data_IF_408012532125
#
_entry.id   IF_408012532125
#
_cell.length_a   1.000
_cell.length_b   1.000
_cell.length_c   1.000
_cell.angle_alpha   90.00
_cell.angle_beta   90.00
_cell.angle_gamma   90.00
#
_symmetry.space_group_name_H-M   'P 1'
#
loop_
_entity.id
_entity.type
_entity.pdbx_description
1 polymer ?
#
# COMPACT_ATOMS: atom_id res chain seq x y z
N UNK A 1 -12.73 -0.14 22.26
CA UNK A 1 -11.73 0.19 21.66
C UNK A 1 -12.33 0.99 20.23
N UNK A 2 -12.02 2.89 20.84
CA UNK A 2 -12.82 3.69 19.90
C UNK A 2 -11.29 3.78 18.51
N UNK A 3 -12.11 3.68 17.58
CA UNK A 3 -11.18 3.26 16.11
C UNK A 3 -11.30 4.68 15.59
N UNK A 4 -10.61 5.99 15.64
CA UNK A 4 -10.99 7.41 15.29
C UNK A 4 -10.23 7.51 13.97
N UNK A 5 -10.68 7.19 12.84
CA UNK A 5 -10.54 7.31 11.65
C UNK A 5 -10.24 8.77 11.27
N UNK A 6 -8.78 9.44 11.30
CA UNK A 6 -8.90 10.54 10.80
C UNK A 6 -8.55 10.69 9.26
N UNK A 7 -10.10 11.18 8.60
CA UNK A 7 -9.67 11.55 7.52
C UNK A 7 -8.97 12.58 7.37
N UNK A 8 -7.76 13.37 6.61
CA UNK A 8 -7.18 14.08 6.35
C UNK A 8 -7.19 15.08 4.82
N UNK A 9 -8.36 15.82 5.19
CA UNK A 9 -8.72 16.50 3.33
C UNK A 9 -7.64 17.80 3.72
N UNK A 10 -6.04 17.29 2.74
CA UNK A 10 -4.95 18.57 2.25
C UNK A 10 -6.69 19.30 1.01
N UNK A 11 -7.14 20.13 1.66
CA UNK A 11 -7.31 21.26 0.72
C UNK A 11 -6.62 22.38 0.62
N UNK A 12 -5.54 21.88 -0.43
CA UNK A 12 -4.96 23.12 -0.84
C UNK A 12 -5.53 23.88 -2.17
N UNK A 13 -5.80 25.13 -1.53
CA UNK A 13 -6.17 25.98 -2.43
C UNK A 13 -5.14 26.88 -3.73
N UNK A 14 -4.80 26.03 -4.39
CA UNK A 14 -4.00 26.54 -5.74
C UNK A 14 -4.67 27.07 -6.66
N UNK A 15 -4.86 28.61 -6.97
CA UNK A 15 -5.17 29.59 -8.31
C UNK A 15 -4.94 29.13 -9.14
N UNK A 16 -5.69 28.98 -10.12
CA UNK A 16 -5.24 29.15 -11.94
C UNK A 16 -4.59 27.89 -12.63
N UNK A 17 -5.26 27.24 -13.48
CA UNK A 17 -4.79 26.81 -14.96
C UNK A 17 -3.82 25.56 -14.92
N UNK A 18 -4.28 24.49 -14.33
CA UNK A 18 -4.07 23.21 -15.56
C UNK A 18 -4.96 21.87 -15.04
N UNK A 19 -5.59 21.42 -15.74
CA UNK A 19 -6.61 20.24 -15.44
C UNK A 19 -5.58 19.21 -15.65
N UNK A 20 -4.76 18.53 -14.78
CA UNK A 20 -3.96 17.31 -14.79
C UNK A 20 -4.63 16.56 -13.73
N UNK A 21 -5.65 15.78 -13.97
CA UNK A 21 -6.01 14.45 -13.10
C UNK A 21 -5.20 13.78 -12.89
N UNK A 22 -4.46 14.38 -11.88
CA UNK A 22 -3.79 12.82 -11.39
C UNK A 22 -4.39 12.15 -9.97
N UNK A 23 -4.85 11.32 -10.29
CA UNK A 23 -5.47 10.60 -9.81
C UNK A 23 -4.58 10.73 -8.01
N UNK A 24 -5.30 11.25 -7.13
CA UNK A 24 -4.18 11.09 -6.01
C UNK A 24 -4.39 9.82 -4.91
N UNK A 25 -3.38 9.54 -4.27
CA UNK A 25 -3.01 8.50 -3.63
C UNK A 25 -3.87 8.87 -2.46
N UNK A 26 -4.52 7.91 -1.98
CA UNK A 26 -5.50 7.97 -0.91
C UNK A 26 -4.35 6.91 0.35
N UNK A 27 -4.09 7.73 1.14
CA UNK A 27 -3.62 6.87 1.93
C UNK A 27 -4.10 7.18 3.79
N UNK A 28 -4.36 6.65 4.93
CA UNK A 28 -4.63 6.36 5.86
C UNK A 28 -4.23 5.73 6.67
N UNK A 29 -4.07 6.52 7.75
CA UNK A 29 -2.89 5.80 9.06
C UNK A 29 -4.06 5.12 9.69
N UNK A 30 -3.98 4.19 10.25
CA UNK A 30 -4.64 3.45 11.40
C UNK A 30 -4.48 3.40 13.08
N UNK A 31 -3.22 3.69 13.15
CA UNK A 31 -2.06 3.82 13.84
C UNK A 31 -1.90 5.19 14.69
N UNK A 32 -1.77 6.22 15.26
CA UNK A 32 -0.58 7.43 15.00
C UNK A 32 0.72 7.10 15.46
N UNK A 33 1.67 6.93 14.24
CA UNK A 33 2.83 6.76 13.51
C UNK A 33 3.36 7.90 14.26
N UNK A 34 3.66 8.21 15.25
CA UNK A 34 4.84 9.58 15.73
C UNK A 34 6.59 9.68 15.03
N UNK A 35 6.43 8.82 13.53
CA UNK A 35 8.50 8.51 13.62
C UNK A 35 8.43 9.39 12.95
N UNK A 36 9.83 9.58 12.79
CA UNK A 36 10.47 10.66 11.68
C UNK A 36 10.89 10.12 9.95
N UNK A 37 10.28 8.90 9.87
CA UNK A 37 11.21 8.02 8.74
C UNK A 37 9.77 8.09 7.82
N UNK A 38 10.30 8.18 6.76
CA UNK A 38 9.87 8.32 5.18
C UNK A 38 10.21 6.84 4.40
N UNK A 39 9.32 6.98 4.02
CA UNK A 39 8.80 5.07 3.49
C UNK A 39 8.78 5.11 1.92
N UNK A 40 9.47 5.24 0.62
CA UNK A 40 8.93 5.29 -0.43
C UNK A 40 8.78 4.02 -1.42
N UNK A 41 8.03 3.56 -1.68
CA UNK A 41 7.70 2.35 -2.72
C UNK A 41 7.48 2.42 -4.05
N UNK A 42 7.83 1.54 -4.90
CA UNK A 42 7.61 1.96 -6.10
C UNK A 42 7.28 0.39 -6.60
N UNK A 43 6.48 0.35 -7.34
CA UNK A 43 5.94 -1.41 -7.79
C UNK A 43 6.08 -1.13 -9.01
N UNK A 44 6.51 -2.10 -9.58
CA UNK A 44 6.96 -1.82 -11.64
C UNK A 44 6.44 -3.22 -12.18
N UNK A 45 5.99 -2.99 -13.51
CA UNK A 45 6.05 -4.28 -14.22
C UNK A 45 4.39 -4.76 -13.69
N UNK A 46 3.85 -3.76 -13.43
CA UNK A 46 2.40 -4.39 -13.62
C UNK A 46 1.46 -4.48 -14.94
N UNK A 47 -0.10 -5.69 -15.16
CA UNK A 47 -0.19 -5.64 -16.45
C UNK A 47 -0.82 -4.84 -16.68
N UNK A 48 -1.48 -3.85 -16.44
CA UNK A 48 -2.13 -2.88 -16.93
C UNK A 48 -2.24 -1.45 -16.09
N UNK A 49 -3.04 -0.20 -16.20
CA UNK A 49 -2.90 0.88 -16.32
C UNK A 49 -4.54 0.62 -15.29
N UNK A 50 -5.31 -0.13 -15.78
CA UNK A 50 -6.92 -0.04 -14.83
C UNK A 50 -6.41 -0.47 -13.56
N UNK A 51 -7.84 0.17 -12.90
CA UNK A 51 -7.67 0.41 -11.17
C UNK A 51 -6.52 0.49 -10.21
N UNK A 52 -6.71 0.48 -9.53
CA UNK A 52 -5.78 1.47 -8.19
C UNK A 52 -4.91 -0.19 -7.65
N UNK A 53 -3.47 0.44 -7.39
CA UNK A 53 -3.16 -0.80 -6.59
C UNK A 53 -3.35 -0.36 -5.03
N UNK A 54 -3.95 -1.30 -4.59
CA UNK A 54 -4.02 -1.22 -2.68
C UNK A 54 -2.89 -1.66 -2.39
N UNK A 55 -2.93 -1.41 -0.87
CA UNK A 55 -1.39 -1.24 -0.39
C UNK A 55 -1.70 -1.34 1.23
N UNK A 56 -1.00 -2.45 1.58
CA UNK A 56 -1.08 -2.50 3.51
C UNK A 56 0.06 -2.46 3.99
N UNK A 57 0.58 -1.70 5.32
CA UNK A 57 1.86 -1.56 5.94
C UNK A 57 1.01 -2.51 7.08
N UNK A 58 1.86 -3.26 7.90
CA UNK A 58 1.83 -4.27 8.97
C UNK A 58 2.38 -4.23 10.32
N UNK A 59 2.75 -4.31 11.59
CA UNK A 59 3.48 -4.08 12.54
C UNK A 59 3.86 -5.83 12.28
N UNK A 60 4.45 -6.03 13.58
CA UNK A 60 4.98 -7.22 13.61
C UNK A 60 4.05 -8.26 14.20
N UNK A 61 3.10 -7.79 14.60
CA UNK A 61 1.82 -8.56 15.10
C UNK A 61 0.57 -8.98 14.33
N UNK A 62 1.21 -8.65 12.84
CA UNK A 62 0.49 -8.25 12.19
C UNK A 62 -0.62 -7.54 12.24
N UNK A 63 -1.09 -6.46 12.66
CA UNK A 63 -1.86 -5.40 12.93
C UNK A 63 -1.68 -4.10 11.68
N UNK A 64 -2.79 -3.77 10.94
CA UNK A 64 -2.43 -2.83 10.06
C UNK A 64 -2.33 -1.27 10.73
N UNK A 65 -1.19 -1.36 10.40
CA UNK A 65 -0.68 0.34 10.75
C UNK A 65 -0.86 1.56 9.60
N UNK A 66 -0.65 1.04 8.22
CA UNK A 66 -1.17 2.09 6.85
C UNK A 66 -2.01 0.83 6.28
N UNK A 67 -2.78 1.94 5.33
CA UNK A 67 -3.57 1.45 4.27
C UNK A 67 -3.41 2.38 3.39
N UNK A 68 -3.34 2.26 2.33
CA UNK A 68 -3.62 3.19 1.17
C UNK A 68 -3.85 2.88 -0.16
N UNK A 69 -4.30 3.52 -1.05
CA UNK A 69 -4.34 3.45 -2.64
C UNK A 69 -3.41 4.26 -3.60
N UNK A 70 -2.97 3.58 -4.75
CA UNK A 70 -1.72 4.43 -5.37
C UNK A 70 -2.82 4.37 -7.12
N UNK A 71 -2.90 4.95 -7.88
CA UNK A 71 -3.01 4.92 -9.00
C UNK A 71 -1.88 4.47 -9.97
N UNK A 72 -2.50 3.46 -10.85
CA UNK A 72 -1.27 2.95 -11.33
C UNK A 72 -0.50 3.48 -13.14
N UNK A 73 0.25 4.08 -13.22
CA UNK A 73 0.58 4.97 -14.12
C UNK A 73 1.55 4.27 -14.90
N UNK A 74 1.83 4.02 -16.43
CA UNK A 74 3.13 3.57 -17.16
C UNK A 74 3.45 1.81 -16.38
N UNK A 75 1.87 1.54 -16.19
CA UNK A 75 2.52 -0.15 -15.92
C UNK A 75 3.39 0.09 -14.59
N UNK A 76 3.06 1.09 -13.42
CA UNK A 76 4.19 1.65 -12.27
C UNK A 76 3.13 2.15 -11.67
N UNK A 77 3.27 2.14 -9.55
CA UNK A 77 2.39 2.85 -8.59
C UNK A 77 3.92 3.14 -8.07
N UNK A 78 3.87 4.48 -7.57
CA UNK A 78 4.71 5.09 -6.32
C UNK A 78 3.69 5.55 -5.20
N UNK A 79 4.00 5.34 -3.87
CA UNK A 79 3.68 6.07 -3.11
C UNK A 79 4.52 6.27 -1.84
N UNK A 80 3.92 7.07 -1.15
CA UNK A 80 4.99 7.57 0.20
C UNK A 80 4.34 7.49 1.20
N UNK A 81 5.07 7.10 2.12
CA UNK A 81 4.18 7.14 3.58
C UNK A 81 5.57 8.16 4.60
N UNK A 82 4.68 9.04 5.26
CA UNK A 82 5.73 9.49 6.23
C UNK A 82 5.36 9.45 7.62
N UNK A 83 6.39 10.16 8.67
CA UNK A 83 6.03 9.66 9.83
C UNK A 83 5.91 8.26 10.75
N UNK A 84 6.70 6.99 9.83
CA UNK A 84 6.54 6.13 10.45
C UNK A 84 8.11 5.70 11.70
N UNK A 85 7.35 5.21 12.80
CA UNK A 85 8.21 5.26 13.80
C UNK A 85 9.50 3.74 13.34
N UNK A 86 10.10 4.02 13.94
CA UNK A 86 11.60 2.72 13.89
C UNK A 86 10.62 1.07 14.09
N UNK A 87 10.66 0.58 13.33
CA UNK A 87 10.35 -0.51 13.96
C UNK A 87 9.99 -1.97 12.61
N UNK A 88 9.66 -2.83 13.13
CA UNK A 88 9.72 -4.11 11.90
C UNK A 88 8.26 -4.17 11.49
N UNK A 89 8.26 -4.18 10.08
CA UNK A 89 6.90 -3.99 9.22
C UNK A 89 7.22 -5.29 8.24
N UNK A 90 6.09 -5.26 7.91
CA UNK A 90 5.42 -6.37 6.22
C UNK A 90 4.74 -5.60 5.55
N UNK A 91 5.02 -5.61 4.46
CA UNK A 91 4.47 -4.46 3.34
C UNK A 91 3.52 -5.57 2.10
N UNK A 92 2.28 -5.94 2.34
CA UNK A 92 0.90 -6.06 1.41
C UNK A 92 1.00 -5.56 0.03
N UNK A 93 0.14 -5.59 -1.34
CA UNK A 93 -0.21 -5.06 -2.20
C UNK A 93 -0.79 -6.17 -2.97
N UNK A 94 -2.11 -5.48 -3.93
CA UNK A 94 -2.42 -5.94 -5.05
C UNK A 94 -3.06 -5.51 -6.09
N UNK A 95 -2.95 -5.36 -7.42
CA UNK A 95 -3.53 -4.82 -8.05
C UNK A 95 -5.40 -5.24 -8.26
N UNK A 96 -6.09 -4.09 -7.76
CA UNK A 96 -7.16 -4.23 -8.54
C UNK A 96 -7.96 -3.74 -9.55
N UNK A 97 -7.48 -4.57 -11.07
CA UNK A 97 -7.68 -4.39 -12.08
C UNK A 97 -9.36 -4.25 -12.75
N UNK A 98 -10.03 -4.29 -12.06
CA UNK A 98 -11.72 -4.31 -11.71
C UNK A 98 -12.31 -3.25 -10.93
N UNK A 99 -11.44 -2.62 -10.03
CA UNK A 99 -12.40 -1.59 -9.31
C UNK A 99 -13.17 -2.46 -8.23
N UNK A 100 -13.28 -3.56 -7.49
CA UNK A 100 -14.26 -3.72 -6.81
C UNK A 100 -13.44 -4.11 -5.66
N UNK A 101 -12.17 -3.24 -4.80
CA UNK A 101 -11.68 -3.35 -3.87
C UNK A 101 -11.41 -4.59 -2.97
N UNK A 102 -11.32 -5.37 -3.98
CA UNK A 102 -11.17 -7.13 -3.23
C UNK A 102 -9.81 -8.12 -4.04
N UNK A 103 -9.37 -8.26 -3.58
CA UNK A 103 -8.44 -9.69 -4.01
C UNK A 103 -9.64 -10.64 -4.45
N UNK A 104 -9.17 -10.79 -5.31
CA UNK A 104 -9.95 -12.20 -6.53
C UNK A 104 -9.40 -13.50 -6.41
N UNK A 105 -10.08 -14.27 -6.13
CA UNK A 105 -9.61 -15.77 -6.21
C UNK A 105 -10.46 -16.50 -7.50
N UNK A 106 -9.86 -17.34 -7.53
CA UNK A 106 -10.59 -18.57 -9.02
C UNK A 106 -11.29 -19.54 -7.73
N UNK A 107 -12.10 -20.28 -8.77
CA UNK A 107 -12.32 -21.60 -7.74
C UNK A 107 -11.72 -21.90 -6.90
N UNK A 108 -10.39 -22.95 -7.27
CA UNK A 108 -9.54 -23.04 -6.38
C UNK A 108 -8.39 -22.25 -4.98
N UNK A 109 -8.87 -21.06 -5.24
CA UNK A 109 -8.14 -20.02 -4.46
C UNK A 109 -7.00 -19.91 -4.40
N UNK A 110 -6.22 -19.53 -5.98
CA UNK A 110 -5.50 -18.79 -6.76
C UNK A 110 -5.73 -17.07 -6.72
N UNK A 111 -5.28 -16.33 -6.45
CA UNK A 111 -5.61 -14.86 -6.86
C UNK A 111 -5.62 -14.85 -8.31
N UNK A 112 -6.20 -14.22 -8.64
CA UNK A 112 -6.52 -13.64 -9.87
C UNK A 112 -5.73 -12.24 -10.31
N UNK A 113 -5.47 -11.27 -9.19
CA UNK A 113 -4.99 -10.20 -9.79
C UNK A 113 -3.44 -10.25 -8.94
N UNK A 114 -2.85 -9.33 -9.84
CA UNK A 114 -1.42 -9.20 -9.44
C UNK A 114 -1.40 -8.85 -8.04
N UNK A 115 -0.59 -9.56 -7.22
CA UNK A 115 0.00 -9.04 -5.65
C UNK A 115 1.12 -9.59 -5.28
N UNK A 116 2.12 -8.98 -4.20
CA UNK A 116 3.09 -9.16 -3.80
C UNK A 116 3.13 -8.35 -2.37
N UNK A 117 4.39 -8.69 -1.88
CA UNK A 117 4.88 -8.52 -0.42
C UNK A 117 6.22 -7.93 -0.54
N UNK A 118 6.39 -7.03 0.87
CA UNK A 118 7.89 -6.96 1.22
C UNK A 118 8.53 -8.28 0.92
N UNK A 119 10.02 -8.38 1.10
CA UNK A 119 10.95 -9.35 0.28
C UNK A 119 10.57 -10.09 -0.57
N UNK A 120 9.81 -9.82 -1.19
CA UNK A 120 9.66 -10.38 -2.27
C UNK A 120 9.06 -12.09 -2.37
N UNK A 121 8.57 -12.63 -1.31
CA UNK A 121 7.80 -13.53 -0.60
C UNK A 121 6.91 -14.40 -1.73
N UNK A 122 7.69 -15.48 -2.20
CA UNK A 122 6.83 -16.28 -2.76
C UNK A 122 5.51 -17.42 -2.09
N UNK A 123 4.66 -17.47 -2.58
CA UNK A 123 3.45 -18.07 -1.95
C UNK A 123 4.00 -19.52 -2.57
N UNK A 124 4.19 -20.71 -1.33
CA UNK A 124 4.74 -22.07 -1.31
C UNK A 124 3.75 -22.89 -0.76
N UNK A 125 2.94 -23.49 -1.70
CA UNK A 125 1.60 -24.81 -0.80
C UNK A 125 0.84 -24.08 -0.24
N UNK A 126 0.39 -22.13 -0.07
CA UNK A 126 -0.57 -21.41 0.41
C UNK A 126 0.30 -20.26 0.63
N UNK A 127 -0.42 -19.35 1.28
CA UNK A 127 -0.12 -18.08 1.98
C UNK A 127 1.32 -18.01 2.13
N UNK A 128 1.66 -16.94 1.66
CA UNK A 128 3.43 -16.59 2.33
C UNK A 128 3.48 -16.36 3.17
N UNK A 129 4.24 -16.97 3.63
CA UNK A 129 4.63 -16.98 5.49
C UNK A 129 4.80 -15.07 6.09
N UNK A 130 3.61 -14.95 6.77
CA UNK A 130 4.26 -13.71 7.37
C UNK A 130 5.56 -13.06 8.25
N UNK A 131 6.08 -13.74 8.32
CA UNK A 131 7.66 -13.78 9.47
C UNK A 131 9.02 -13.73 8.82
N UNK A 132 8.68 -13.83 7.23
CA UNK A 132 9.56 -13.66 5.92
C UNK A 132 9.36 -12.33 5.43
N UNK A 133 8.02 -11.73 5.52
CA UNK A 133 7.67 -10.38 4.91
C UNK A 133 8.49 -8.95 5.77
N UNK A 134 8.81 -9.59 7.06
CA UNK A 134 9.08 -8.74 7.79
C UNK A 134 10.60 -8.27 7.86
N UNK A 135 10.76 -6.95 7.44
CA UNK A 135 12.05 -5.63 7.27
C UNK A 135 11.91 -4.82 8.84
N UNK A 136 13.15 -4.79 8.68
CA UNK A 136 13.63 -3.76 10.05
C UNK A 136 13.77 -2.10 9.07
N UNK A 137 12.66 -1.36 9.60
CA UNK A 137 12.58 0.47 9.04
C UNK A 137 13.35 1.17 10.23
N UNK A 138 14.59 1.68 10.14
CA UNK A 138 15.74 1.95 11.05
C UNK A 138 16.15 3.57 10.35
N UNK A 139 15.95 3.90 9.33
CA UNK A 139 16.76 5.07 8.37
C UNK A 139 15.85 5.32 7.38
N UNK A 140 15.49 6.26 6.86
CA UNK A 140 14.64 6.94 5.80
C UNK A 140 15.03 5.56 4.44
N UNK A 141 14.22 5.53 3.61
CA UNK A 141 14.10 4.45 2.48
C UNK A 141 13.48 4.98 1.62
#
# INVERSE_FOLDING_TARGET
MKVIIYILFIITTISSNKVFSQEENSIYYITDLRGDISLEMEINNLQSNNGPLYIRILDENENPVIVGTSPVINYSARISFDSISTGKYAIQFFHDENENQKMDFNLIGIPKEKFGSSNNVKPILGPPKFEKMLFSLTENK
#
